data_IF_761281885021
#
_entry.id   IF_761281885021
#
_cell.length_a   1.000
_cell.length_b   1.000
_cell.length_c   1.000
_cell.angle_alpha   90.00
_cell.angle_beta   90.00
_cell.angle_gamma   90.00
#
_symmetry.space_group_name_H-M   'P 1'
#
loop_
_entity.id
_entity.type
_entity.pdbx_description
1 polymer ?
#
# COMPACT_ATOMS: atom_id res chain seq x y z
N UNK A 1 2.01 -30.83 7.16
CA UNK A 1 3.08 -29.77 8.26
C UNK A 1 2.61 -28.25 7.81
N UNK A 2 1.70 -27.83 7.99
CA UNK A 2 1.34 -26.33 7.97
C UNK A 2 1.74 -25.79 8.64
N UNK A 3 3.54 -25.59 8.23
CA UNK A 3 4.16 -24.53 9.37
C UNK A 3 3.97 -23.37 9.13
N UNK A 4 2.73 -22.72 10.17
CA UNK A 4 3.05 -21.26 10.36
C UNK A 4 2.96 -19.75 9.76
N UNK A 5 1.34 -19.61 9.18
CA UNK A 5 1.35 -18.29 8.42
C UNK A 5 1.16 -17.06 9.37
N UNK A 6 1.87 -17.51 10.97
CA UNK A 6 1.61 -15.79 11.97
C UNK A 6 2.97 -15.23 11.21
N UNK A 7 3.75 -15.30 10.70
CA UNK A 7 4.78 -14.72 10.45
C UNK A 7 4.54 -13.24 9.54
N UNK A 8 3.74 -13.18 8.64
CA UNK A 8 3.07 -12.64 7.71
C UNK A 8 1.99 -11.62 8.70
N UNK A 9 1.02 -12.11 9.36
CA UNK A 9 0.56 -11.27 10.30
C UNK A 9 0.77 -11.02 11.38
N UNK A 10 1.77 -11.27 11.82
CA UNK A 10 2.57 -10.43 12.75
C UNK A 10 2.67 -8.84 11.85
N UNK A 11 3.91 -9.32 10.99
CA UNK A 11 4.48 -8.05 10.17
C UNK A 11 3.26 -7.21 9.82
N UNK A 12 1.81 -7.65 9.26
CA UNK A 12 0.58 -6.71 9.22
C UNK A 12 0.64 -5.76 10.55
N UNK A 13 0.38 -6.80 11.64
CA UNK A 13 -0.30 -6.21 12.69
C UNK A 13 0.65 -5.06 13.63
N UNK A 14 2.20 -5.21 12.90
CA UNK A 14 3.11 -3.65 13.16
C UNK A 14 3.39 -2.89 11.95
N UNK A 15 3.00 -3.54 11.03
CA UNK A 15 3.18 -2.22 10.03
C UNK A 15 1.64 -1.83 9.76
N UNK A 16 0.48 -2.08 10.30
CA UNK A 16 -0.66 -1.45 10.41
C UNK A 16 -0.61 -0.03 10.90
N UNK A 17 -0.36 -0.43 12.29
CA UNK A 17 -0.47 1.14 13.14
C UNK A 17 0.93 1.71 12.64
N UNK A 18 2.06 1.44 12.14
CA UNK A 18 2.95 2.45 11.36
C UNK A 18 2.32 3.27 10.28
N UNK A 19 1.58 2.44 9.20
CA UNK A 19 1.12 3.52 7.91
C UNK A 19 0.06 3.97 8.91
N UNK A 20 -0.41 3.64 9.36
CA UNK A 20 -1.65 4.54 10.05
C UNK A 20 -1.10 6.11 11.08
N UNK A 21 0.03 6.08 10.82
CA UNK A 21 0.61 6.76 12.13
C UNK A 21 1.25 7.92 10.81
N UNK A 22 2.37 6.98 10.04
CA UNK A 22 2.96 7.78 8.97
C UNK A 22 1.46 8.54 7.76
N UNK A 23 0.60 7.89 8.02
CA UNK A 23 -0.64 8.65 7.42
C UNK A 23 -1.74 9.98 7.74
N UNK A 24 -1.79 9.49 8.91
CA UNK A 24 -1.93 10.90 10.04
C UNK A 24 -0.66 11.97 10.19
N UNK A 25 0.64 11.74 10.12
CA UNK A 25 1.41 12.69 10.43
C UNK A 25 1.73 13.51 8.83
N UNK A 26 1.27 12.54 7.33
CA UNK A 26 0.68 13.39 6.10
C UNK A 26 0.02 14.28 6.07
N UNK A 27 -1.08 13.75 6.54
CA UNK A 27 -2.17 14.84 6.63
C UNK A 27 -2.09 16.23 7.66
N UNK A 28 -1.63 15.86 8.67
CA UNK A 28 -1.19 17.04 9.78
C UNK A 28 0.01 18.08 9.06
N UNK A 29 1.26 17.45 8.28
CA UNK A 29 2.11 18.44 7.53
C UNK A 29 1.22 19.63 6.31
N UNK A 30 0.11 18.50 6.03
CA UNK A 30 -0.52 19.01 5.10
C UNK A 30 -1.88 20.35 5.71
N UNK A 31 -2.36 20.24 6.61
CA UNK A 31 -2.76 20.91 7.28
C UNK A 31 -4.56 20.31 7.09
N UNK A 32 -4.70 18.75 7.14
CA UNK A 32 -5.87 18.18 6.71
C UNK A 32 -5.90 17.63 5.43
N UNK A 33 -5.47 18.60 4.53
CA UNK A 33 -5.54 18.11 3.06
C UNK A 33 -5.05 16.86 2.01
N UNK A 34 -5.89 15.97 1.75
CA UNK A 34 -6.12 14.89 1.16
C UNK A 34 -5.46 14.95 0.04
N UNK A 35 -5.31 16.42 -0.62
CA UNK A 35 -5.13 16.37 -2.13
C UNK A 35 -3.59 16.70 -2.16
N UNK A 36 -2.92 16.74 -1.58
CA UNK A 36 -1.30 16.72 -0.93
C UNK A 36 -1.15 15.45 -1.86
N UNK A 37 -1.30 14.33 -1.66
CA UNK A 37 -0.69 12.89 -2.30
C UNK A 37 -1.17 13.41 -3.61
N UNK A 38 -1.51 14.13 -4.45
CA UNK A 38 -1.41 14.29 -5.76
C UNK A 38 -0.93 15.87 -6.24
N UNK A 39 -1.32 16.48 -5.64
CA UNK A 39 -0.29 17.47 -5.52
C UNK A 39 1.34 17.55 -5.60
N UNK A 40 1.96 16.44 -4.50
CA UNK A 40 3.17 16.69 -4.70
C UNK A 40 3.35 15.78 -5.66
N UNK A 41 4.47 15.81 -6.47
CA UNK A 41 4.93 15.08 -7.68
C UNK A 41 5.41 13.17 -7.33
N UNK A 42 6.04 13.82 -6.14
CA UNK A 42 6.88 12.64 -5.43
C UNK A 42 6.09 11.30 -4.76
N UNK A 43 4.92 11.78 -3.88
CA UNK A 43 3.66 11.35 -3.14
C UNK A 43 3.20 10.52 -4.47
N UNK A 44 2.35 11.41 -5.51
CA UNK A 44 1.73 11.02 -6.66
C UNK A 44 2.38 10.04 -7.82
N UNK A 45 3.56 10.43 -7.61
CA UNK A 45 4.77 8.68 -8.25
C UNK A 45 4.56 7.24 -7.58
N UNK A 46 5.20 7.47 -6.40
CA UNK A 46 5.11 6.52 -5.68
C UNK A 46 3.36 5.89 -5.26
N UNK A 47 2.63 6.65 -5.60
CA UNK A 47 1.13 5.64 -5.56
C UNK A 47 0.60 5.44 -6.66
N UNK A 48 1.04 6.01 -8.15
CA UNK A 48 0.85 5.07 -9.30
C UNK A 48 1.93 4.07 -8.84
N UNK A 49 2.95 3.97 -8.43
CA UNK A 49 4.02 2.89 -8.65
C UNK A 49 3.34 1.80 -8.11
N UNK A 50 2.91 1.83 -6.72
CA UNK A 50 1.74 1.31 -5.74
C UNK A 50 1.09 0.63 -6.59
N UNK A 51 -0.02 1.48 -7.15
CA UNK A 51 -1.11 0.89 -8.02
C UNK A 51 -1.09 -0.32 -8.78
N UNK A 52 0.62 0.31 -9.75
CA UNK A 52 0.43 -0.60 -10.45
C UNK A 52 1.16 -1.80 -9.84
N UNK A 53 1.64 -2.16 -9.13
CA UNK A 53 2.28 -2.77 -8.87
C UNK A 53 1.31 -3.98 -8.02
N UNK A 54 -0.02 -3.15 -7.04
CA UNK A 54 -1.30 -4.24 -7.06
C UNK A 54 -2.12 -4.82 -8.01
N UNK A 55 -2.12 -3.87 -9.34
CA UNK A 55 -2.69 -4.16 -10.21
C UNK A 55 -2.21 -4.97 -11.15
N UNK A 56 -1.32 -4.57 -11.27
CA UNK A 56 -0.34 -5.64 -12.87
C UNK A 56 -0.19 -7.33 -12.51
N UNK A 57 -0.01 -7.73 -11.28
CA UNK A 57 0.11 -9.86 -11.20
C UNK A 57 -1.71 -10.14 -10.76
N UNK A 58 -2.39 -9.30 -10.94
CA UNK A 58 -4.30 -9.37 -10.43
C UNK A 58 -4.46 -9.44 -11.98
N UNK A 59 -3.88 -8.89 -13.40
CA UNK A 59 -4.23 -8.94 -14.15
C UNK A 59 -3.57 -10.11 -14.85
N UNK A 60 -2.48 -10.15 -14.66
CA UNK A 60 -1.71 -11.41 -15.19
C UNK A 60 -2.11 -12.90 -14.56
N UNK A 61 -2.16 -12.87 -13.28
CA UNK A 61 -3.07 -13.72 -12.69
C UNK A 61 -4.59 -14.09 -12.66
N UNK A 62 -5.50 -13.21 -13.28
CA UNK A 62 -6.34 -13.25 -14.45
C UNK A 62 -6.35 -13.87 -16.12
N UNK A 63 -5.00 -13.64 -16.15
CA UNK A 63 -5.21 -14.27 -17.23
C UNK A 63 -4.06 -15.53 -17.26
N UNK A 64 -3.67 -15.80 -16.36
CA UNK A 64 -3.01 -17.02 -16.10
C UNK A 64 -3.97 -18.40 -15.63
N UNK A 65 -5.08 -18.23 -15.21
CA UNK A 65 -6.41 -19.14 -14.53
C UNK A 65 -6.92 -19.47 -15.82
N UNK A 66 -6.76 -18.73 -16.87
CA UNK A 66 -7.26 -18.93 -18.21
C UNK A 66 -6.84 -19.74 -19.64
N UNK A 67 -5.54 -20.24 -18.72
CA UNK A 67 -4.92 -21.50 -19.69
C UNK A 67 -4.66 -22.61 -18.99
#
# INVERSE_FOLDING_TARGET
MRRWDIPVAVIGLILGPLAETQARRALAISQGDATVFFTHPISASILALSAILLVLPLFFQRRSKAR
#
